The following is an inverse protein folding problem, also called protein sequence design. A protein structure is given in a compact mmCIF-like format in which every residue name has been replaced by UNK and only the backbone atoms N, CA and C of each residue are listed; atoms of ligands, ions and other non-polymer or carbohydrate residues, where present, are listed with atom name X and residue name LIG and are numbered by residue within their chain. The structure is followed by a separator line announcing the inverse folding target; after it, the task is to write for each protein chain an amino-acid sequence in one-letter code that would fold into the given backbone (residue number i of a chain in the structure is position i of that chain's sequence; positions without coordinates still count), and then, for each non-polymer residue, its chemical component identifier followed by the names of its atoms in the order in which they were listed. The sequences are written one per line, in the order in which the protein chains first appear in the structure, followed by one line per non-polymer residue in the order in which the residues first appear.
data_IF_026841001999
#
_entry.id   IF_026841001999
#
_cell.length_a   1.000
_cell.length_b   1.000
_cell.length_c   1.000
_cell.angle_alpha   90.00
_cell.angle_beta   90.00
_cell.angle_gamma   90.00
#
_symmetry.space_group_name_H-M   'P 1'
#
loop_
_entity.id
_entity.type
_entity.pdbx_description
1 polymer ?
#
# COMPACT_ATOMS: atom_id res chain seq x y z
N UNK A 1 3.51 -0.26 -0.25
CA UNK A 1 4.05 0.26 -1.17
C UNK A 1 4.36 1.77 -1.80
N UNK A 2 4.96 2.22 -2.29
CA UNK A 2 4.90 3.88 -3.04
C UNK A 2 3.60 3.94 -3.87
N UNK A 3 3.59 4.94 -3.74
CA UNK A 3 2.89 6.03 -4.62
C UNK A 3 3.12 5.13 -5.98
N UNK A 4 2.68 5.09 -7.26
CA UNK A 4 3.25 4.84 -8.23
C UNK A 4 4.04 6.30 -9.02
N UNK A 5 3.75 7.38 -8.57
CA UNK A 5 4.17 8.44 -9.03
C UNK A 5 4.85 9.54 -7.66
N UNK A 6 5.36 8.62 -7.19
CA UNK A 6 5.82 9.56 -5.74
C UNK A 6 6.98 10.13 -6.03
N UNK A 7 7.38 11.60 -5.89
CA UNK A 7 8.65 12.51 -6.48
C UNK A 7 9.72 11.95 -5.26
N UNK A 8 9.52 11.58 -4.06
CA UNK A 8 10.12 11.49 -3.01
C UNK A 8 10.82 10.17 -3.13
N UNK A 9 10.34 9.25 -4.26
CA UNK A 9 10.74 7.80 -3.65
C UNK A 9 12.53 7.57 -4.05
N UNK A 10 12.83 8.48 -4.73
CA UNK A 10 14.38 7.91 -4.88
C UNK A 10 15.00 8.45 -3.51
N UNK A 11 14.32 9.75 -3.43
CA UNK A 11 15.40 10.40 -1.95
C UNK A 11 14.86 9.67 -1.01
N UNK A 12 13.46 8.63 -0.03
CA UNK A 12 13.68 7.39 0.64
C UNK A 12 14.38 6.50 0.46
N UNK A 13 14.67 6.15 -0.35
CA UNK A 13 15.45 4.98 -0.77
C UNK A 13 16.43 5.35 -0.18
N UNK A 14 17.51 6.85 -0.74
CA UNK A 14 18.47 7.28 -0.42
C UNK A 14 18.93 7.31 1.04
N UNK A 15 18.07 7.77 1.82
CA UNK A 15 18.01 8.29 2.93
C UNK A 15 17.84 6.91 3.52
N UNK A 16 17.07 6.16 3.61
CA UNK A 16 16.92 4.66 4.01
C UNK A 16 18.28 4.06 3.73
N UNK A 17 19.01 4.40 2.80
CA UNK A 17 20.37 3.92 2.52
C UNK A 17 21.33 4.21 3.23
N UNK A 18 21.30 5.55 3.49
CA UNK A 18 22.21 6.54 4.18
C UNK A 18 22.22 6.00 6.38
N UNK A 19 20.66 6.06 6.47
CA UNK A 19 20.74 5.64 7.81
C UNK A 19 20.99 4.13 8.55
N UNK A 20 20.87 3.10 7.25
CA UNK A 20 21.90 2.18 8.21
C UNK A 20 22.82 1.59 7.48
N UNK A 21 24.05 2.59 6.85
CA UNK A 21 25.59 2.72 6.96
C UNK A 21 25.84 3.69 7.79
N UNK A 22 25.24 3.82 8.66
CA UNK A 22 26.08 4.87 10.18
C UNK A 22 26.14 6.67 9.67
N UNK A 23 25.62 6.94 8.48
CA UNK A 23 25.81 8.20 7.78
C UNK A 23 24.57 8.32 8.55
N UNK A 24 24.49 8.28 9.79
CA UNK A 24 23.20 9.43 10.30
C UNK A 24 23.58 10.70 10.44
N UNK A 25 22.51 11.67 9.35
CA UNK A 25 22.81 13.26 9.69
C UNK A 25 22.02 13.18 11.04
N UNK A 26 22.87 12.86 12.36
CA UNK A 26 22.51 13.35 13.64
C UNK A 26 22.33 14.80 13.71
N UNK A 27 20.95 15.02 14.24
CA UNK A 27 20.85 16.33 14.45
C UNK A 27 20.37 17.07 13.27
N UNK A 28 19.86 16.72 11.99
CA UNK A 28 18.96 17.11 10.73
C UNK A 28 17.59 16.89 10.74
N UNK A 29 16.69 17.49 11.47
CA UNK A 29 15.04 17.70 11.42
C UNK A 29 15.36 18.06 10.46
N UNK A 30 14.56 17.06 9.39
CA UNK A 30 13.80 17.78 8.10
C UNK A 30 12.65 18.44 8.46
N UNK A 31 12.42 19.87 8.44
CA UNK A 31 11.50 20.70 8.34
C UNK A 31 9.61 19.77 7.85
N UNK A 32 9.75 18.88 7.17
CA UNK A 32 8.95 18.25 6.21
C UNK A 32 8.24 16.66 6.24
N UNK A 33 7.39 16.39 6.37
CA UNK A 33 7.51 14.97 6.46
C UNK A 33 7.78 13.95 5.57
N UNK A 34 9.09 13.26 5.47
CA UNK A 34 9.49 12.53 4.40
C UNK A 34 8.71 11.39 4.13
N UNK A 35 7.00 11.02 4.84
CA UNK A 35 6.23 10.34 4.35
C UNK A 35 5.40 10.97 4.52
N UNK A 36 4.77 11.77 3.15
CA UNK A 36 3.69 12.16 2.73
C UNK A 36 2.58 11.67 2.49
N UNK A 37 3.09 10.29 1.83
CA UNK A 37 1.97 8.98 1.60
C UNK A 37 1.04 8.61 3.34
N UNK A 38 1.57 8.75 4.42
CA UNK A 38 1.24 8.27 5.50
C UNK A 38 0.22 9.42 5.84
N UNK A 39 0.79 10.61 5.93
CA UNK A 39 -0.20 11.84 5.84
C UNK A 39 -1.51 11.87 5.38
N UNK A 40 -0.97 11.18 3.82
CA UNK A 40 -2.63 11.29 3.44
C UNK A 40 -3.57 10.19 3.46
N UNK A 41 -2.68 9.09 4.17
CA UNK A 41 -4.01 7.83 5.30
C UNK A 41 -4.76 8.41 5.88
N UNK A 42 -3.21 9.28 7.35
CA UNK A 42 -4.10 9.96 8.14
C UNK A 42 -5.19 11.09 8.24
N UNK A 43 -5.15 11.66 6.84
CA UNK A 43 -6.37 12.66 6.14
C UNK A 43 -8.04 11.79 5.80
N UNK A 44 -7.66 10.35 5.92
CA UNK A 44 -9.08 9.69 5.10
C UNK A 44 -8.75 9.52 3.66
N UNK A 45 -7.43 10.25 3.20
CA UNK A 45 -7.10 9.42 2.02
C UNK A 45 -6.88 8.50 1.34
N UNK A 46 -7.99 7.17 1.58
CA UNK A 46 -8.06 5.98 1.35
C UNK A 46 -7.15 5.33 0.04
N UNK A 47 -8.32 6.06 -0.74
CA UNK A 47 -7.66 5.29 -1.77
C UNK A 47 -5.90 5.42 -2.56
N UNK A 48 -5.12 6.06 -2.06
CA UNK A 48 -4.02 6.20 -2.06
C UNK A 48 -3.18 4.77 -1.93
N UNK A 49 -4.09 3.77 -1.24
CA UNK A 49 -4.21 2.35 -1.38
C UNK A 49 -4.04 2.16 -2.25
N UNK A 50 -4.36 2.63 -3.49
CA UNK A 50 -4.92 2.01 -4.67
C UNK A 50 -4.05 2.15 -5.87
N UNK A 51 -3.88 3.27 -5.29
CA UNK A 51 -2.64 4.29 -6.05
C UNK A 51 -1.72 3.62 -6.27
N UNK A 52 -1.05 2.59 -5.30
CA UNK A 52 0.20 2.47 -4.37
C UNK A 52 1.30 1.30 -5.55
N UNK A 53 2.21 1.32 -5.65
CA UNK A 53 2.74 0.34 -6.03
C UNK A 53 2.55 -1.29 -5.71
N UNK A 54 1.71 -2.14 -5.88
CA UNK A 54 1.68 -3.64 -5.48
C UNK A 54 0.96 -4.41 -6.67
N UNK A 55 0.79 -5.63 -6.20
CA UNK A 55 0.58 -6.83 -7.29
C UNK A 55 -0.24 -7.28 -6.60
N UNK A 56 -1.41 -7.74 -6.87
CA UNK A 56 -2.40 -9.11 -6.04
C UNK A 56 -1.96 -10.21 -6.59
N UNK A 57 -1.52 -11.25 -5.58
CA UNK A 57 -1.46 -12.90 -5.84
C UNK A 57 -1.80 -13.64 -6.93
N UNK A 58 -3.29 -13.16 -7.23
CA UNK A 58 -3.86 -13.77 -8.58
C UNK A 58 -3.28 -13.13 -9.83
N UNK A 59 -2.80 -11.77 -10.20
CA UNK A 59 -2.16 -11.47 -11.15
C UNK A 59 -0.50 -11.59 -11.10
N UNK A 60 -0.15 -12.29 -10.39
CA UNK A 60 1.38 -12.19 -10.31
C UNK A 60 1.56 -13.00 -11.09
N UNK A 61 1.02 -13.64 -12.06
CA UNK A 61 1.29 -15.22 -13.37
C UNK A 61 1.39 -13.91 -14.39
N UNK A 62 1.00 -12.96 -14.42
CA UNK A 62 1.22 -12.12 -15.88
C UNK A 62 2.73 -11.49 -15.78
N UNK A 63 3.26 -11.30 -14.74
CA UNK A 63 4.51 -10.83 -14.54
C UNK A 63 5.72 -11.87 -14.87
N UNK A 64 5.53 -13.73 -14.99
CA UNK A 64 6.08 -14.63 -15.04
C UNK A 64 7.04 -14.48 -15.95
N UNK A 65 6.57 -14.22 -17.78
CA UNK A 65 7.63 -13.65 -18.73
C UNK A 65 8.61 -12.61 -18.20
N UNK A 66 8.22 -12.34 -17.27
CA UNK A 66 9.00 -10.63 -17.00
C UNK A 66 10.11 -10.85 -16.19
N UNK A 67 10.23 -11.78 -15.10
CA UNK A 67 11.07 -12.04 -13.97
C UNK A 67 11.03 -13.74 -13.55
N UNK A 68 12.27 -14.01 -13.37
CA UNK A 68 12.18 -14.88 -12.79
C UNK A 68 12.14 -15.20 -11.40
N UNK A 69 12.42 -14.52 -10.90
CA UNK A 69 12.51 -14.19 -9.06
C UNK A 69 11.57 -12.96 -8.60
N UNK A 70 10.89 -13.51 -8.00
CA UNK A 70 10.01 -12.09 -7.06
C UNK A 70 10.28 -12.01 -5.62
N UNK A 71 10.62 -11.05 -5.30
CA UNK A 71 11.47 -10.65 -4.05
C UNK A 71 9.97 -9.71 -3.37
N UNK A 72 9.41 -10.72 -2.56
CA UNK A 72 8.21 -10.24 -1.10
C UNK A 72 9.03 -9.60 -0.35
N UNK A 73 8.42 -8.20 -0.15
CA UNK A 73 8.54 -7.29 1.19
C UNK A 73 7.96 -8.28 2.70
N UNK A 74 8.68 -8.87 3.19
CA UNK A 74 8.23 -9.50 4.44
C UNK A 74 8.87 -9.43 5.82
N UNK A 75 10.25 -8.44 5.80
CA UNK A 75 10.93 -8.03 6.88
C UNK A 75 10.18 -7.49 8.14
N UNK A 76 9.75 -6.87 7.76
CA UNK A 76 8.67 -6.21 9.02
C UNK A 76 7.53 -6.54 9.43
N UNK A 77 7.11 -7.19 8.60
CA UNK A 77 5.83 -8.14 8.30
C UNK A 77 5.34 -9.19 9.45
N UNK A 78 4.37 -8.88 10.67
CA UNK A 78 4.50 -10.00 11.40
C UNK A 78 4.17 -11.50 11.32
N UNK A 79 3.66 -11.55 10.24
CA UNK A 79 2.93 -12.93 9.81
C UNK A 79 3.97 -12.92 8.36
N UNK A 80 5.19 -13.28 8.12
CA UNK A 80 5.55 -13.63 6.48
C UNK A 80 5.05 -14.67 6.11
N UNK A 81 4.77 -15.81 6.67
CA UNK A 81 4.33 -17.01 6.21
C UNK A 81 2.86 -16.68 5.24
N UNK A 82 2.06 -15.81 5.92
CA UNK A 82 0.67 -15.66 5.07
C UNK A 82 1.21 -14.89 3.95
N UNK A 83 1.88 -14.19 3.60
CA UNK A 83 2.45 -13.51 2.74
C UNK A 83 3.25 -13.79 1.53
N UNK A 84 3.88 -15.36 1.91
CA UNK A 84 4.55 -16.10 1.24
C UNK A 84 3.78 -16.95 0.83
N UNK A 85 2.69 -17.77 1.10
CA UNK A 85 1.52 -18.77 1.57
C UNK A 85 0.81 -17.77 -0.29
N UNK A 86 0.39 -16.86 0.42
CA UNK A 86 -0.72 -16.15 -0.71
C UNK A 86 -0.07 -15.84 -2.13
N UNK A 87 1.36 -15.68 -2.05
CA UNK A 87 1.89 -14.90 -3.95
C UNK A 87 2.61 -16.56 -4.25
N UNK A 88 2.73 -17.84 -2.91
CA UNK A 88 3.20 -19.31 -3.87
C UNK A 88 1.89 -20.11 -4.55
N UNK A 89 0.75 -19.63 -3.89
CA UNK A 89 -0.87 -20.29 -4.12
C UNK A 89 -1.47 -19.11 -5.69
N UNK A 90 -0.95 -18.29 -5.55
CA UNK A 90 -1.57 -17.38 -6.69
C UNK A 90 -2.98 -16.91 -5.80
N UNK A 91 -2.92 -17.05 -5.08
CA UNK A 91 -4.34 -16.83 -4.23
C UNK A 91 -4.32 -16.32 -2.96
N UNK A 92 -5.32 -15.54 -2.55
CA UNK A 92 -5.32 -14.72 -1.28
C UNK A 92 -7.05 -14.57 -0.74
N UNK A 93 -7.52 -15.02 -0.13
CA UNK A 93 -8.73 -15.00 0.37
C UNK A 93 -8.58 -13.93 1.64
N UNK A 94 -9.47 -12.62 1.69
CA UNK A 94 -9.29 -11.65 2.84
C UNK A 94 -9.05 -10.45 2.39
N UNK A 95 -8.62 -9.35 3.10
CA UNK A 95 -7.84 -8.02 3.58
C UNK A 95 -6.39 -7.88 3.07
N UNK A 96 -6.49 -7.49 2.16
CA UNK A 96 -4.96 -7.30 0.98
C UNK A 96 -4.53 -6.51 2.07
N UNK A 97 -4.65 -5.58 2.73
CA UNK A 97 -3.81 -4.76 3.63
C UNK A 97 -3.27 -5.01 4.37
N UNK A 98 -3.56 -6.52 4.93
CA UNK A 98 -3.00 -7.90 5.77
C UNK A 98 -1.52 -8.71 5.40
N UNK A 99 -1.27 -8.33 4.16
CA UNK A 99 0.16 -8.88 3.51
C UNK A 99 0.58 -7.68 2.67
N UNK A 100 0.50 -6.73 2.78
CA UNK A 100 1.36 -5.04 2.34
C UNK A 100 1.97 -5.31 2.77
N UNK A 101 3.17 -4.26 2.50
CA UNK A 101 4.21 -4.20 3.01
C UNK A 101 4.37 -2.36 2.62
N UNK A 102 4.71 -1.18 3.83
CA UNK A 102 4.64 -1.90 5.21
C UNK A 102 3.18 -2.17 5.57
N UNK A 103 3.73 -3.23 6.80
CA UNK A 103 2.30 -3.62 7.78
C UNK A 103 1.90 -2.67 8.60
N UNK A 104 0.21 -2.17 8.34
CA UNK A 104 -0.31 -1.34 8.90
C UNK A 104 -1.82 -1.56 9.25
N UNK A 105 -2.11 -1.39 10.23
CA UNK A 105 -4.34 -1.57 10.25
C UNK A 105 -4.33 -0.62 9.26
N UNK A 106 -5.03 -0.66 8.14
CA UNK A 106 -5.41 0.21 6.97
C UNK A 106 -7.29 0.05 7.72
N UNK A 107 -7.58 0.92 7.92
CA UNK A 107 -8.69 1.21 8.45
C UNK A 107 -10.30 1.21 7.16
N UNK A 108 -10.17 0.97 6.47
CA UNK A 108 -10.90 0.41 5.74
C UNK A 108 -10.64 -1.08 4.91
N UNK A 109 -11.22 -2.12 5.53
CA UNK A 109 -10.54 -3.85 4.92
C UNK A 109 -10.40 -3.45 3.33
N UNK A 110 -9.82 -3.92 2.66
CA UNK A 110 -9.48 -4.11 0.84
C UNK A 110 -9.71 -5.60 0.63
N UNK A 111 -11.06 -6.22 0.85
CA UNK A 111 -11.56 -7.14 0.50
C UNK A 111 -11.07 -7.77 -0.88
N UNK A 112 -10.08 -9.03 -1.18
CA UNK A 112 -9.37 -9.02 -2.50
C UNK A 112 -10.69 -9.91 -2.99
N UNK A 113 -11.77 -10.72 -3.08
CA UNK A 113 -12.42 -10.74 -3.58
C UNK A 113 -13.40 -10.01 -4.44
N UNK A 114 -14.13 -8.86 -3.91
CA UNK A 114 -14.30 -7.87 -4.08
C UNK A 114 -13.82 -6.91 -4.68
N UNK A 115 -12.36 -6.69 -4.70
CA UNK A 115 -11.72 -5.53 -5.10
C UNK A 115 -11.49 -6.21 -6.64
N UNK A 116 -11.17 -7.53 -7.13
CA UNK A 116 -10.88 -8.71 -8.23
C UNK A 116 -11.99 -8.48 -8.53
N UNK A 117 -13.49 -8.59 -8.52
CA UNK A 117 -14.47 -8.19 -9.22
C UNK A 117 -15.20 -7.59 -9.61
N UNK A 118 -14.87 -6.05 -9.00
CA UNK A 118 -15.28 -5.46 -9.39
C UNK A 118 -14.68 -4.65 -10.84
N UNK A 119 -15.79 -3.87 -11.55
CA UNK A 119 -15.30 -3.55 -13.04
C UNK A 119 -14.27 -2.37 -13.33
N UNK A 120 -14.41 -2.13 -12.13
CA UNK A 120 -13.38 -1.10 -12.09
C UNK A 120 -11.99 -1.13 -11.91
N UNK A 121 -11.26 -2.06 -11.48
CA UNK A 121 -10.50 -2.71 -11.01
C UNK A 121 -9.75 -3.11 -12.50
N UNK A 122 -9.41 -3.33 -13.03
CA UNK A 122 -8.69 -3.30 -14.08
C UNK A 122 -8.11 -1.77 -14.67
N UNK A 123 -9.28 -1.04 -14.79
CA UNK A 123 -8.97 0.91 -15.25
C UNK A 123 -7.81 1.04 -13.79
N UNK A 124 -8.16 0.99 -12.66
CA UNK A 124 -7.31 0.97 -11.59
C UNK A 124 -5.79 0.18 -12.09
N UNK A 125 -5.46 -0.80 -11.80
CA UNK A 125 -4.58 -1.51 -12.16
C UNK A 125 -3.65 -1.37 -13.10
N UNK A 126 -4.14 -1.45 -14.44
CA UNK A 126 -3.33 -0.84 -15.57
C UNK A 126 -3.62 0.57 -15.76
N UNK A 127 -3.61 1.84 -14.71
CA UNK A 127 -3.78 3.15 -14.93
C UNK A 127 -2.48 3.93 -15.21
N UNK A 128 -2.50 3.94 -17.10
CA UNK A 128 -1.41 4.90 -17.37
C UNK A 128 -0.79 6.19 -16.92
N UNK A 129 -1.88 7.10 -16.38
CA UNK A 129 -2.01 8.50 -16.19
C UNK A 129 -1.89 8.57 -14.68
N UNK A 130 -1.24 8.24 -14.04
CA UNK A 130 -1.01 8.70 -12.19
C UNK A 130 -1.02 9.81 -12.20
N UNK A 131 -0.70 10.71 -12.89
CA UNK A 131 -1.02 12.27 -12.97
C UNK A 131 -2.07 13.08 -12.99
N UNK A 132 -3.25 12.57 -13.30
CA UNK A 132 -4.21 12.96 -13.43
C UNK A 132 -5.72 12.69 -12.26
N UNK A 133 -5.23 11.51 -11.09
CA UNK A 133 -5.85 11.23 -10.40
C UNK A 133 -7.17 12.31 -9.98
N UNK A 134 -6.46 13.70 -9.77
CA UNK A 134 -7.43 13.96 -9.20
C UNK A 134 -9.23 14.40 -10.04
N UNK A 135 -8.97 14.99 -11.72
CA UNK A 135 -10.07 14.39 -12.44
C UNK A 135 -10.40 12.81 -12.65
N UNK A 136 -9.50 12.22 -12.73
CA UNK A 136 -9.88 10.74 -12.77
C UNK A 136 -11.03 10.03 -11.96
N UNK A 137 -10.90 10.24 -10.70
CA UNK A 137 -11.64 10.11 -9.37
C UNK A 137 -11.95 8.00 -10.00
N UNK A 138 -11.52 7.28 -10.31
CA UNK A 138 -11.61 5.92 -10.28
C UNK A 138 -11.49 5.17 -9.02
N UNK A 139 -10.06 5.73 -8.73
CA UNK A 139 -9.69 4.76 -7.24
C UNK A 139 -10.63 5.47 -6.34
N UNK A 140 -10.82 6.41 -6.52
CA UNK A 140 -12.26 7.17 -5.23
C UNK A 140 -13.33 6.69 -5.34
N UNK A 141 -13.50 6.19 -6.07
CA UNK A 141 -15.26 5.59 -6.82
C UNK A 141 -14.76 4.04 -6.13
N UNK A 142 -13.74 3.24 -6.56
CA UNK A 142 -13.74 1.94 -6.32
C UNK A 142 -13.23 1.74 -5.01
N UNK A 143 -12.75 2.85 -4.01
CA UNK A 143 -12.57 2.65 -2.63
C UNK A 143 -13.98 3.07 -2.04
N UNK A 144 -15.15 3.54 -2.39
CA UNK A 144 -16.02 4.00 -2.02
C UNK A 144 -16.69 2.52 -2.12
N UNK A 145 -17.10 1.61 -2.91
CA UNK A 145 -17.59 0.44 -3.19
C UNK A 145 -17.04 -0.29 -1.98
N UNK A 146 -15.74 -0.57 -1.53
CA UNK A 146 -14.88 -1.70 -0.44
C UNK A 146 -15.38 -0.70 0.72
N UNK A 147 -15.73 0.45 0.69
CA UNK A 147 -15.70 0.68 1.79
C UNK A 147 -17.44 0.38 2.10
N UNK A 148 -18.39 0.31 1.36
CA UNK A 148 -19.71 0.05 1.52
C UNK A 148 -19.78 -0.82 1.76
N UNK A 149 -19.28 -2.31 1.12
CA UNK A 149 -19.43 -3.64 1.34
C UNK A 149 -18.77 -3.98 2.99
N UNK A 150 -17.77 -3.08 3.31
CA UNK A 150 -18.01 -3.80 4.77
C UNK A 150 -18.48 -3.16 5.73
N UNK A 151 -19.66 -2.59 5.66
CA UNK A 151 -21.09 -1.79 6.32
C UNK A 151 -20.45 -0.78 7.49
N UNK A 152 -20.95 -0.36 8.37
CA UNK A 152 -20.63 0.80 8.93
C UNK A 152 -19.71 0.45 10.57
N UNK A 153 -18.81 -0.41 10.19
CA UNK A 153 -17.95 -1.22 11.10
C UNK A 153 -16.41 0.07 11.31
N UNK A 154 -16.28 0.97 10.05
CA UNK A 154 -15.51 1.61 9.78
C UNK A 154 -15.47 2.79 10.60
N UNK A 155 -15.84 2.95 12.01
CA UNK A 155 -15.99 4.09 13.17
C UNK A 155 -13.90 4.15 12.80
N UNK A 156 -13.43 4.82 12.22
CA UNK A 156 -11.90 4.38 12.60
C UNK A 156 -11.77 5.47 13.75
N UNK A 157 -11.11 5.08 14.61
CA UNK A 157 -9.43 5.99 15.28
C UNK A 157 -8.68 5.86 14.69
N UNK A 158 -8.27 6.69 13.34
CA UNK A 158 -7.60 6.67 12.63
C UNK A 158 -6.03 7.10 13.67
N UNK A 159 -6.23 7.89 14.21
CA UNK A 159 -5.09 8.34 15.35
C UNK A 159 -4.32 7.32 16.40
N UNK A 160 -5.11 6.00 16.48
CA UNK A 160 -4.59 5.07 17.40
C UNK A 160 -4.00 3.98 16.54
N UNK A 161 -4.22 4.02 15.09
CA UNK A 161 -3.50 2.66 14.51
C UNK A 161 -1.78 3.50 13.96
N UNK A 162 -1.75 4.38 13.55
CA UNK A 162 -0.46 4.99 13.23
C UNK A 162 0.14 5.38 14.62
N UNK A 163 0.00 5.52 15.99
CA UNK A 163 0.68 6.02 16.93
C UNK A 163 1.87 4.69 17.44
N UNK A 164 0.76 3.94 17.46
CA UNK A 164 1.45 2.84 18.03
C UNK A 164 2.69 2.34 17.41
N UNK A 165 2.63 2.34 16.24
CA UNK A 165 3.66 1.85 14.81
C UNK A 165 5.22 2.43 15.05
N UNK A 166 5.06 3.56 15.56
CA UNK A 166 6.44 4.02 15.76
C UNK A 166 7.33 3.93 17.25
N UNK A 167 6.44 3.62 18.30
CA UNK A 167 7.10 3.76 19.54
C UNK A 167 8.18 2.27 19.68
N UNK A 168 8.39 1.85 19.06
CA UNK A 168 9.10 0.80 19.02
C UNK A 168 10.58 1.14 18.06
#
# INVERSE_FOLDING_TARGET
GCLRDCPFRQFHNNMHGHNRMGISAAGKEYSFSAFRCRTNYERGNFADFLRANWIRPEELGEYESLAYVVKLATRRHPDPGRIIRAYATYSYDGDLAKIMDPFFDFPVPIDNATLGSSPLWPAVRDCPDAHNCRRCGKCDALMDILARETGDKVKVDVARSFGDFFKG
#
